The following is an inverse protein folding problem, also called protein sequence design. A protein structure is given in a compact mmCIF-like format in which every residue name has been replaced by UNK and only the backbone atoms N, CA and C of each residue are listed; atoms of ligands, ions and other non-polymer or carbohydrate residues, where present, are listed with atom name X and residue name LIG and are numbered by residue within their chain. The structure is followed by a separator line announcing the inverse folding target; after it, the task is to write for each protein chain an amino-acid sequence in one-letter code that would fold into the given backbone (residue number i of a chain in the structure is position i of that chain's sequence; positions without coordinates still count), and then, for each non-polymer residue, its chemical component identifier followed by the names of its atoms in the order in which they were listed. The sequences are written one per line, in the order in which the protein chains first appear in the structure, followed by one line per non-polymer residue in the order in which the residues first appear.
data_IF_119384502472
#
_entry.id   IF_119384502472
#
_cell.length_a   1.000
_cell.length_b   1.000
_cell.length_c   1.000
_cell.angle_alpha   90.00
_cell.angle_beta   90.00
_cell.angle_gamma   90.00
#
_symmetry.space_group_name_H-M   'P 1'
#
loop_
_entity.id
_entity.type
_entity.pdbx_description
1 polymer ?
#
# COMPACT_ATOMS: atom_id res chain seq x y z
N UNK A 1 14.00 -19.42 -16.92
CA UNK A 1 15.18 -19.13 -15.99
C UNK A 1 14.58 -18.92 -15.06
N UNK A 2 13.86 -17.74 -14.68
CA UNK A 2 14.00 -17.14 -13.20
C UNK A 2 12.80 -17.73 -12.39
N UNK A 3 11.62 -17.81 -13.21
CA UNK A 3 10.77 -19.00 -12.61
C UNK A 3 11.00 -20.43 -12.41
N UNK A 4 11.90 -21.24 -13.03
CA UNK A 4 12.27 -22.38 -13.28
C UNK A 4 13.04 -22.57 -11.77
N UNK A 5 14.04 -21.49 -11.62
CA UNK A 5 15.08 -21.64 -10.71
C UNK A 5 14.07 -21.85 -9.53
N UNK A 6 12.96 -20.63 -9.32
CA UNK A 6 12.11 -20.76 -7.44
C UNK A 6 11.22 -21.56 -8.30
N UNK A 7 10.97 -22.63 -8.79
CA UNK A 7 9.92 -23.85 -9.29
C UNK A 7 10.89 -25.13 -8.51
N UNK A 8 12.04 -24.62 -9.03
CA UNK A 8 13.31 -26.38 -8.51
C UNK A 8 13.55 -25.96 -6.68
N UNK A 9 14.06 -24.55 -6.32
CA UNK A 9 14.23 -24.64 -5.15
C UNK A 9 12.82 -24.96 -3.95
N UNK A 10 11.19 -24.68 -4.82
CA UNK A 10 10.15 -24.96 -4.14
C UNK A 10 9.96 -26.40 -3.84
N UNK A 11 10.13 -27.34 -5.13
CA UNK A 11 10.62 -28.90 -5.14
C UNK A 11 11.64 -29.60 -4.23
N UNK A 12 12.53 -28.74 -3.99
CA UNK A 12 13.57 -29.17 -3.03
C UNK A 12 13.26 -29.02 -2.04
N UNK A 13 12.36 -28.06 -1.24
CA UNK A 13 11.43 -27.47 -0.25
C UNK A 13 12.37 -26.83 0.60
N UNK A 14 13.52 -25.95 -0.14
CA UNK A 14 14.19 -25.21 0.71
C UNK A 14 13.19 -23.76 0.24
N UNK A 15 12.58 -23.80 -0.31
CA UNK A 15 11.72 -22.35 -0.21
C UNK A 15 10.12 -22.98 -0.24
N UNK A 16 9.16 -22.47 0.82
CA UNK A 16 7.77 -22.96 1.10
C UNK A 16 6.78 -22.17 -0.40
N UNK A 17 6.95 -21.00 -0.74
CA UNK A 17 6.92 -20.18 -1.72
C UNK A 17 7.47 -19.04 -2.08
N UNK A 18 7.20 -18.33 -3.02
CA UNK A 18 7.76 -17.57 -3.53
C UNK A 18 6.78 -16.04 -4.30
N UNK A 19 7.22 -14.83 -4.68
CA UNK A 19 6.37 -13.87 -4.63
C UNK A 19 7.50 -13.10 -5.11
N UNK A 20 7.03 -12.14 -6.24
CA UNK A 20 7.96 -10.81 -6.69
C UNK A 20 7.20 -9.46 -5.63
N UNK A 21 8.62 -8.28 -5.50
CA UNK A 21 8.37 -6.98 -5.60
C UNK A 21 8.18 -6.26 -6.75
N UNK A 22 7.19 -5.48 -7.01
CA UNK A 22 7.37 -4.86 -8.46
C UNK A 22 6.15 -3.85 -8.23
N UNK A 23 6.16 -2.63 -8.74
CA UNK A 23 5.48 -1.69 -9.23
C UNK A 23 5.03 -1.50 -10.94
N UNK A 24 5.87 -2.86 -11.66
CA UNK A 24 5.90 -2.59 -13.08
C UNK A 24 5.02 -3.48 -14.03
N UNK A 25 3.53 -2.88 -14.12
CA UNK A 25 3.01 -3.85 -14.38
C UNK A 25 3.03 -4.94 -15.89
N UNK A 26 3.90 -4.87 -16.41
CA UNK A 26 4.33 -5.74 -17.54
C UNK A 26 5.01 -6.58 -16.80
N UNK A 27 5.80 -6.66 -15.80
CA UNK A 27 6.32 -7.76 -14.89
C UNK A 27 4.87 -8.49 -14.28
N UNK A 28 4.44 -7.43 -13.59
CA UNK A 28 3.21 -8.24 -12.63
C UNK A 28 2.47 -9.39 -14.02
N UNK A 29 1.88 -8.85 -14.79
CA UNK A 29 1.27 -9.53 -16.03
C UNK A 29 1.95 -10.94 -15.70
N UNK A 30 3.21 -11.15 -16.63
CA UNK A 30 4.00 -11.99 -16.97
C UNK A 30 4.18 -12.97 -15.84
N UNK A 31 4.48 -12.16 -14.63
CA UNK A 31 4.41 -13.56 -13.16
C UNK A 31 3.50 -13.67 -12.97
N UNK A 32 1.83 -13.52 -13.12
CA UNK A 32 0.67 -13.61 -12.92
C UNK A 32 0.26 -14.99 -13.70
N UNK A 33 0.49 -14.17 -15.28
CA UNK A 33 0.34 -15.44 -16.11
C UNK A 33 0.98 -16.93 -15.87
N UNK A 34 2.86 -16.84 -16.00
CA UNK A 34 3.80 -17.75 -15.89
C UNK A 34 4.50 -18.71 -15.02
N UNK A 35 3.36 -17.78 -13.81
CA UNK A 35 4.11 -18.62 -12.50
C UNK A 35 3.52 -18.96 -11.59
N UNK A 36 4.24 -19.49 -10.36
CA UNK A 36 3.44 -19.73 -9.10
C UNK A 36 3.20 -19.06 -8.24
N UNK A 37 3.65 -17.46 -8.42
CA UNK A 37 3.69 -16.53 -7.18
C UNK A 37 2.87 -16.49 -6.78
N UNK A 38 2.66 -16.64 -4.69
CA UNK A 38 1.50 -16.40 -4.17
C UNK A 38 1.20 -14.79 -3.96
N UNK A 39 2.54 -14.06 -4.46
CA UNK A 39 2.26 -12.72 -4.00
C UNK A 39 3.04 -11.65 -4.84
N UNK A 40 2.19 -10.14 -4.76
CA UNK A 40 3.30 -9.35 -5.10
C UNK A 40 3.53 -8.23 -4.22
N UNK A 41 4.77 -7.70 -3.95
CA UNK A 41 4.75 -6.65 -2.56
C UNK A 41 4.77 -5.14 -3.39
N UNK A 42 3.95 -4.58 -3.57
CA UNK A 42 3.57 -3.06 -3.79
C UNK A 42 3.42 -2.25 -3.07
N UNK A 43 3.99 -0.85 -3.28
CA UNK A 43 3.99 0.08 -2.75
C UNK A 43 2.23 0.81 -2.86
N UNK A 44 1.77 0.89 -1.43
CA UNK A 44 0.43 0.83 -1.57
C UNK A 44 -0.16 1.73 -0.41
N UNK A 45 -0.73 2.97 -0.40
CA UNK A 45 -1.08 3.90 0.55
C UNK A 45 -2.16 4.52 0.02
N UNK A 46 -3.20 4.72 1.33
CA UNK A 46 -4.09 6.06 1.23
C UNK A 46 -3.95 7.12 0.21
N UNK A 47 -2.51 7.78 -0.17
CA UNK A 47 -2.25 8.45 -0.81
C UNK A 47 -1.07 7.89 -2.27
N UNK A 48 -1.54 6.08 -2.54
CA UNK A 48 -0.54 5.76 -3.74
C UNK A 48 -1.77 4.58 -3.93
N UNK A 49 -2.63 4.80 -4.47
CA UNK A 49 -3.51 4.21 -4.99
C UNK A 49 -3.17 3.18 -6.70
N UNK A 50 -2.31 3.82 -6.98
CA UNK A 50 -1.91 3.09 -8.68
C UNK A 50 -1.89 1.10 -8.51
N UNK A 51 -1.37 0.65 -7.54
CA UNK A 51 -1.74 -0.50 -6.92
C UNK A 51 -3.05 -1.01 -7.39
N UNK A 52 -4.23 -0.21 -7.27
CA UNK A 52 -5.64 -0.73 -7.48
C UNK A 52 -5.92 -1.21 -8.44
N UNK A 53 -5.13 -0.62 -9.82
CA UNK A 53 -5.76 -0.81 -11.23
C UNK A 53 -5.18 -2.85 -11.20
N UNK A 54 -4.23 -2.74 -10.51
CA UNK A 54 -3.95 -4.81 -11.20
C UNK A 54 -4.79 -5.40 -10.11
N UNK A 55 -5.48 -5.09 -8.82
CA UNK A 55 -5.82 -5.91 -8.05
C UNK A 55 -7.13 -6.63 -8.59
N UNK A 56 -7.85 -6.21 -9.89
CA UNK A 56 -8.67 -7.56 -10.26
C UNK A 56 -7.68 -8.68 -11.00
N UNK A 57 -6.80 -8.55 -11.77
CA UNK A 57 -5.74 -9.03 -12.08
C UNK A 57 -5.13 -10.17 -11.09
N UNK A 58 -5.00 -9.73 -9.85
CA UNK A 58 -4.15 -10.54 -9.20
C UNK A 58 -4.87 -10.99 -8.33
N UNK A 59 -5.97 -10.82 -8.27
CA UNK A 59 -7.66 -11.43 -7.77
C UNK A 59 -7.55 -13.12 -8.48
N UNK A 60 -7.94 -12.59 -9.83
CA UNK A 60 -8.22 -13.65 -10.98
C UNK A 60 -7.52 -14.99 -11.01
N UNK A 61 -5.97 -14.30 -10.69
CA UNK A 61 -5.43 -15.32 -10.52
C UNK A 61 -4.90 -15.66 -8.53
N UNK A 62 -5.46 -15.19 -8.03
CA UNK A 62 -5.72 -15.85 -6.46
C UNK A 62 -4.00 -15.33 -6.21
N UNK A 63 -3.61 -14.54 -6.27
CA UNK A 63 -2.14 -13.82 -5.85
C UNK A 63 -2.86 -12.25 -5.09
N UNK A 64 -1.91 -13.09 -3.70
CA UNK A 64 -2.15 -11.58 -2.91
C UNK A 64 -1.06 -10.40 -2.81
N UNK A 65 -1.94 -9.25 -2.02
CA UNK A 65 -1.00 -7.57 -2.43
C UNK A 65 -0.22 -7.99 -1.15
N UNK A 66 1.34 -7.60 -1.33
CA UNK A 66 1.65 -7.64 0.34
C UNK A 66 1.58 -5.71 0.11
N UNK A 67 1.44 -4.91 0.75
CA UNK A 67 1.52 -3.75 1.20
C UNK A 67 2.68 -2.57 1.05
N UNK A 68 3.56 -2.45 0.88
CA UNK A 68 4.60 -1.39 1.52
C UNK A 68 4.31 -0.30 1.52
N UNK A 69 5.26 0.81 2.42
CA UNK A 69 4.87 2.02 2.43
C UNK A 69 3.52 2.42 2.82
N UNK A 70 2.85 1.91 3.26
CA UNK A 70 1.15 2.06 3.78
C UNK A 70 1.46 3.44 4.73
N UNK A 71 2.19 4.11 5.23
CA UNK A 71 2.57 5.34 6.21
C UNK A 71 3.02 6.30 5.06
N UNK A 72 3.40 6.26 3.13
CA UNK A 72 3.66 7.43 2.75
C UNK A 72 5.01 7.92 3.21
N UNK A 73 6.52 7.75 3.59
CA UNK A 73 7.11 7.66 4.25
C UNK A 73 7.29 9.04 5.41
N UNK A 74 5.65 8.63 6.02
CA UNK A 74 5.26 8.85 7.46
C UNK A 74 4.33 10.43 7.15
N UNK A 75 4.24 10.85 6.04
CA UNK A 75 3.25 11.79 5.49
C UNK A 75 1.84 11.11 6.60
N UNK A 76 1.65 10.33 6.28
CA UNK A 76 0.23 9.42 7.15
C UNK A 76 0.39 9.49 8.02
N UNK A 77 0.96 10.12 9.20
CA UNK A 77 1.38 9.52 10.75
C UNK A 77 0.60 10.89 11.44
N UNK A 78 0.48 10.53 12.56
CA UNK A 78 -0.30 11.75 13.33
C UNK A 78 0.71 12.92 13.60
N UNK A 79 1.75 12.71 13.54
CA UNK A 79 2.96 13.53 13.72
C UNK A 79 3.63 13.57 12.59
N UNK A 80 2.98 14.68 11.43
CA UNK A 80 3.13 14.27 9.71
C UNK A 80 3.82 15.75 9.46
N UNK A 81 3.87 16.79 10.44
CA UNK A 81 4.26 18.01 10.24
C UNK A 81 5.48 18.43 9.49
N UNK A 82 6.58 17.91 9.91
CA UNK A 82 8.06 17.52 9.24
C UNK A 82 7.87 16.86 8.18
N UNK A 83 7.27 15.97 7.90
CA UNK A 83 7.33 15.36 6.84
C UNK A 83 6.48 15.89 5.42
N UNK A 84 5.24 16.27 5.98
CA UNK A 84 4.79 17.12 4.88
C UNK A 84 4.93 18.43 4.27
N UNK A 85 5.98 18.99 5.44
CA UNK A 85 7.14 20.21 4.45
C UNK A 85 8.19 20.29 3.78
N UNK A 86 8.50 19.24 3.59
CA UNK A 86 9.15 18.26 3.13
C UNK A 86 9.19 18.00 1.43
N UNK A 87 7.39 18.15 1.39
CA UNK A 87 6.87 18.09 0.32
C UNK A 87 7.09 19.22 -0.89
N UNK A 88 7.31 20.61 -0.02
CA UNK A 88 8.23 21.66 -0.69
C UNK A 88 8.90 22.00 -1.50
N UNK A 89 10.21 20.69 -1.10
CA UNK A 89 11.05 20.67 -1.83
C UNK A 89 10.98 20.00 -2.75
N UNK A 90 10.01 18.74 -2.89
CA UNK A 90 9.75 17.89 -3.57
C UNK A 90 8.58 17.16 -3.75
N UNK A 91 7.92 17.34 -4.95
CA UNK A 91 6.20 16.42 -4.90
C UNK A 91 6.20 15.17 -4.38
N UNK A 92 4.95 14.58 -3.93
CA UNK A 92 4.95 13.52 -2.87
C UNK A 92 3.88 13.13 -4.38
N UNK A 93 4.80 12.26 -5.45
CA UNK A 93 3.56 11.39 -6.28
C UNK A 93 3.40 12.56 -7.08
N UNK A 94 1.99 13.03 -7.76
CA UNK A 94 1.44 13.53 -8.61
C UNK A 94 0.91 14.36 -7.29
N UNK A 95 1.13 14.52 -5.84
CA UNK A 95 0.86 15.54 -5.40
C UNK A 95 1.68 16.70 -5.29
N UNK A 96 1.50 17.96 -5.54
CA UNK A 96 1.72 19.15 -4.95
C UNK A 96 1.64 19.80 -3.20
N UNK A 97 2.69 20.20 -2.58
CA UNK A 97 2.83 20.61 -1.17
C UNK A 97 0.99 21.28 -1.14
N UNK A 98 0.81 21.53 -1.49
CA UNK A 98 -0.72 22.44 -1.28
C UNK A 98 -2.26 21.48 -1.45
N UNK A 99 -1.91 20.81 -2.58
CA UNK A 99 -2.81 19.80 -2.81
C UNK A 99 -2.86 18.59 -1.83
N UNK A 100 -1.70 17.97 -1.21
CA UNK A 100 -1.36 17.16 -0.09
C UNK A 100 -1.73 18.18 1.39
N UNK A 101 -1.62 18.95 1.51
CA UNK A 101 -2.01 19.95 2.40
C UNK A 101 -3.46 20.01 2.79
N UNK A 102 -3.90 20.43 1.28
CA UNK A 102 -5.51 20.63 1.68
C UNK A 102 -6.40 19.13 1.78
N UNK A 103 -5.89 17.93 0.74
CA UNK A 103 -5.80 16.74 0.63
C UNK A 103 -5.44 15.70 2.30
N UNK A 104 -4.64 16.24 3.26
CA UNK A 104 -4.45 15.68 4.55
C UNK A 104 -5.82 16.49 5.32
N UNK A 105 -5.85 17.51 5.11
CA UNK A 105 -6.81 18.57 5.80
C UNK A 105 -8.28 17.66 5.70
N UNK A 106 -9.20 17.59 4.43
CA UNK A 106 -9.89 16.50 4.14
C UNK A 106 -9.91 14.82 4.72
N UNK A 107 -9.22 14.53 4.71
CA UNK A 107 -9.17 13.15 5.05
C UNK A 107 -8.97 13.50 6.58
N UNK A 108 -8.33 14.71 7.40
CA UNK A 108 -8.47 14.17 9.39
C UNK A 108 -10.17 14.54 9.19
N UNK A 109 -10.57 15.71 8.31
CA UNK A 109 -12.15 15.54 8.72
C UNK A 109 -12.87 14.38 8.43
N UNK A 110 -12.72 13.56 7.68
CA UNK A 110 -13.06 12.72 7.19
C UNK A 110 -13.51 11.77 8.62
N UNK A 111 -12.33 11.49 9.22
CA UNK A 111 -12.01 10.51 9.67
C UNK A 111 -12.06 10.64 11.38
N UNK A 112 -12.50 12.28 12.13
CA UNK A 112 -12.57 12.97 13.17
C UNK A 112 -11.96 12.53 13.82
N UNK A 113 -11.99 11.86 14.89
CA UNK A 113 -10.41 11.73 16.29
C UNK A 113 -10.14 10.62 16.08
N UNK A 114 -10.39 9.26 14.92
CA UNK A 114 -9.46 8.39 14.76
C UNK A 114 -8.21 8.85 14.25
N UNK A 115 -7.14 7.42 14.47
CA UNK A 115 -5.81 7.99 14.58
C UNK A 115 -5.37 8.22 12.68
N UNK A 116 -5.01 9.15 12.19
CA UNK A 116 -4.14 9.14 10.56
C UNK A 116 -3.52 7.90 10.61
N UNK A 117 -2.47 7.55 11.51
CA UNK A 117 -1.48 6.00 11.42
C UNK A 117 -2.75 4.67 11.32
N UNK A 118 -3.36 4.43 11.90
CA UNK A 118 -4.49 4.10 12.30
C UNK A 118 -5.20 3.95 10.65
N UNK A 119 -5.60 4.96 10.56
CA UNK A 119 -6.78 4.78 9.04
C UNK A 119 -6.14 4.29 7.67
N UNK A 120 -4.80 4.75 7.60
CA UNK A 120 -3.94 4.81 6.58
C UNK A 120 -3.81 3.16 6.35
N UNK A 121 -3.83 2.26 7.64
CA UNK A 121 -3.10 0.98 7.61
C UNK A 121 -4.14 0.66 7.32
N UNK A 122 -5.43 0.59 8.49
CA UNK A 122 -7.01 -0.05 7.67
C UNK A 122 -6.99 0.28 6.30
N UNK A 123 -7.00 1.20 5.34
CA UNK A 123 -7.42 1.82 4.57
C UNK A 123 -6.78 0.89 3.60
N UNK A 124 -5.78 0.33 3.50
CA UNK A 124 -4.82 -0.76 2.86
C UNK A 124 -5.38 -2.40 3.24
N UNK A 125 -5.88 -2.80 4.44
CA UNK A 125 -6.35 -3.50 4.81
C UNK A 125 -7.84 -3.74 4.01
N UNK A 126 -8.53 -2.82 3.93
CA UNK A 126 -9.70 -2.83 3.16
C UNK A 126 -10.26 -3.52 2.58
N UNK A 127 -9.62 -3.48 1.48
CA UNK A 127 -9.07 -4.27 0.25
C UNK A 127 -8.88 -5.73 0.18
N UNK A 128 -9.50 -6.73 0.18
CA UNK A 128 -9.45 -8.28 -0.06
C UNK A 128 -8.01 -9.15 -0.81
N UNK A 129 -8.05 -8.15 -1.81
CA UNK A 129 -6.75 -8.57 -2.29
C UNK A 129 -5.26 -8.21 -1.43
N UNK A 130 -5.49 -7.45 -0.40
CA UNK A 130 -4.35 -7.04 0.26
C UNK A 130 -4.14 -7.96 1.35
N UNK A 131 -3.33 -9.13 1.77
CA UNK A 131 -2.94 -9.73 2.39
C UNK A 131 -2.39 -9.69 3.62
N UNK A 132 -1.29 -8.70 3.87
CA UNK A 132 -0.82 -8.32 4.72
C UNK A 132 -0.35 -6.54 4.40
N UNK A 133 0.01 -5.52 5.33
CA UNK A 133 0.65 -4.56 5.24
C UNK A 133 1.93 -4.41 6.48
N UNK A 134 3.15 -3.86 5.85
CA UNK A 134 4.03 -4.08 6.88
C UNK A 134 4.41 -2.58 6.54
N UNK A 135 4.05 -1.64 7.28
CA UNK A 135 4.71 -0.86 7.99
C UNK A 135 6.45 -0.73 8.59
N UNK A 136 6.59 0.20 8.24
CA UNK A 136 8.33 0.70 8.78
C UNK A 136 7.98 1.30 10.35
N UNK A 137 8.85 0.61 11.07
CA UNK A 137 9.31 1.43 12.43
C UNK A 137 10.76 1.62 12.68
N UNK A 138 11.40 3.26 13.12
CA UNK A 138 12.37 2.65 13.56
C UNK A 138 12.95 3.15 15.12
N UNK A 139 12.18 2.99 15.89
CA UNK A 139 11.28 3.15 17.59
C UNK A 139 10.57 2.34 17.85
N UNK A 140 10.68 1.89 19.39
CA UNK A 140 10.07 1.22 19.50
C UNK A 140 8.57 1.68 19.57
N UNK A 141 8.57 3.36 20.11
CA UNK A 141 6.87 3.88 20.12
C UNK A 141 6.33 3.71 18.16
N UNK A 142 7.37 3.88 17.49
CA UNK A 142 6.38 3.08 16.35
C UNK A 142 5.86 2.15 15.91
N UNK A 143 6.60 1.03 16.56
CA UNK A 143 6.33 -0.07 16.59
C UNK A 143 4.99 -0.38 17.20
N UNK A 144 4.98 -0.20 18.89
CA UNK A 144 3.62 -0.23 19.24
C UNK A 144 2.31 1.03 18.33
N UNK A 145 2.34 1.92 17.77
CA UNK A 145 1.80 2.62 17.30
C UNK A 145 1.08 2.11 16.03
N UNK A 146 2.05 1.26 15.52
CA UNK A 146 1.64 0.53 14.22
C UNK A 146 0.91 -0.79 14.93
N UNK A 147 0.96 -1.98 15.71
CA UNK A 147 0.32 -2.78 16.56
C UNK A 147 -1.23 -2.15 16.78
N UNK A 148 -1.13 -1.09 17.87
CA UNK A 148 -2.27 -0.59 18.00
C UNK A 148 -3.65 -0.39 16.97
N UNK A 149 -2.43 0.59 15.53
CA UNK A 149 -3.80 0.92 14.59
C UNK A 149 -3.80 -0.77 13.73
N UNK A 150 -3.39 -2.08 14.00
CA UNK A 150 -3.33 -3.27 13.14
C UNK A 150 -4.53 -3.59 14.52
N UNK A 151 -5.28 -3.31 15.42
CA UNK A 151 -6.59 -3.78 16.65
C UNK A 151 -6.85 -2.68 16.11
N UNK A 152 -7.19 -2.02 15.58
CA UNK A 152 -8.14 -0.66 15.31
C UNK A 152 -9.42 -1.55 14.53
N UNK A 153 -10.50 -1.07 14.83
CA UNK A 153 -12.06 -1.50 13.94
C UNK A 153 -11.56 -0.82 12.23
N UNK A 154 -11.71 -1.98 11.55
CA UNK A 154 -11.72 -1.89 9.80
C UNK A 154 -12.29 -0.30 9.52
N UNK A 155 -11.99 0.08 8.56
CA UNK A 155 -12.77 0.78 8.16
C UNK A 155 -14.83 0.36 7.76
N UNK A 156 -15.25 1.26 7.90
CA UNK A 156 -16.65 0.97 7.16
C UNK A 156 -16.80 1.02 5.53
N UNK A 157 -17.64 0.80 4.94
CA UNK A 157 -17.45 0.67 3.83
C UNK A 157 -18.16 2.18 3.27
N UNK A 158 -18.75 2.95 4.35
CA UNK A 158 -18.81 4.46 3.99
C UNK A 158 -17.58 5.27 4.26
N UNK A 159 -16.85 5.08 5.02
CA UNK A 159 -15.54 5.79 5.38
C UNK A 159 -14.44 5.30 3.88
N UNK A 160 -14.04 4.12 3.37
CA UNK A 160 -13.32 3.76 2.66
C UNK A 160 -13.63 3.94 1.54
N UNK A 161 -14.98 4.38 0.89
CA UNK A 161 -15.55 4.78 -0.23
C UNK A 161 -15.54 6.85 0.09
N UNK A 162 -15.49 7.47 0.82
CA UNK A 162 -15.75 8.60 1.61
C UNK A 162 -13.84 8.91 1.12
N UNK A 163 -13.24 8.23 1.64
CA UNK A 163 -11.87 8.26 1.35
C UNK A 163 -11.22 8.37 0.78
N UNK A 164 -11.99 7.63 -0.58
CA UNK A 164 -11.61 6.99 -1.96
C UNK A 164 -11.71 8.41 -3.14
N UNK A 165 -12.79 9.07 -2.48
CA UNK A 165 -13.27 10.59 -3.14
C UNK A 165 -12.29 11.97 -2.98
N UNK A 166 -11.29 11.50 -2.09
CA UNK A 166 -10.76 12.88 -1.23
C UNK A 166 -9.44 12.61 -2.07
N UNK A 167 -8.78 11.32 -2.09
CA UNK A 167 -7.31 11.05 -2.45
C UNK A 167 -7.74 10.74 -3.97
N UNK A 168 -6.30 11.20 -4.61
CA UNK A 168 -6.06 10.70 -6.15
C UNK A 168 -6.20 9.80 -6.43
N UNK A 169 -6.18 9.11 -7.98
CA UNK A 169 -6.41 7.88 -8.25
C UNK A 169 -5.37 8.04 -9.60
N UNK A 170 -4.58 7.98 -9.56
CA UNK A 170 -3.25 7.74 -10.15
C UNK A 170 -3.47 6.29 -10.71
N UNK A 171 -2.78 5.84 -12.11
CA UNK A 171 -2.16 4.61 -12.30
C UNK A 171 -0.74 4.62 -12.85
N UNK A 172 -0.31 3.72 -13.21
CA UNK A 172 1.41 3.51 -13.98
C UNK A 172 1.23 3.99 -14.87
N UNK A 173 2.12 5.05 -15.71
CA UNK A 173 2.24 5.61 -17.30
C UNK A 173 3.01 4.67 -17.29
N UNK A 174 4.40 4.21 -16.63
CA UNK A 174 5.61 3.41 -17.59
C UNK A 174 4.75 2.34 -17.24
N UNK A 175 6.06 1.39 -18.39
CA UNK A 175 6.13 -0.20 -17.89
C UNK A 175 4.52 -0.64 -17.74
N UNK A 176 3.44 -0.72 -18.67
CA UNK A 176 2.18 -0.96 -18.94
C UNK A 176 2.11 -2.58 -19.58
#
# INVERSE_FOLDING_TARGET
ETIEAFEELKKEGIIRHYGISSIRPNVVREYAKRSNIVSVLMEYSLLNRRPEEWFPLLNEHQISVIARGPLAKGILTDNNARKVERVKEKDYLSYSYDELHTTLASVKETIGESSLTGTAIQYCLHNKTVAAVIPGASSLQQLQENIRASQQLPLTKEEYVQLQKIVKYDTYALHR
#
